data_IF_321482725109
#
_entry.id   IF_321482725109
#
_cell.length_a   1.000
_cell.length_b   1.000
_cell.length_c   1.000
_cell.angle_alpha   90.00
_cell.angle_beta   90.00
_cell.angle_gamma   90.00
#
_symmetry.space_group_name_H-M   'P 1'
#
loop_
_entity.id
_entity.type
_entity.pdbx_description
1 polymer ?
#
# COMPACT_ATOMS: atom_id res chain seq x y z
N UNK A 1 22.06 35.43 -4.60
CA UNK A 1 22.13 35.92 -5.90
C UNK A 1 23.42 36.49 -5.90
N UNK A 2 24.63 36.33 -6.95
CA UNK A 2 25.57 36.95 -7.01
C UNK A 2 25.41 38.31 -7.03
N UNK A 3 26.09 39.59 -6.69
CA UNK A 3 25.76 41.06 -6.48
C UNK A 3 26.07 41.25 -8.18
N UNK A 4 27.52 40.79 -8.38
CA UNK A 4 28.45 41.22 -9.62
C UNK A 4 28.02 40.96 -10.84
N UNK A 5 27.42 40.50 -11.40
CA UNK A 5 26.32 40.53 -12.74
C UNK A 5 23.99 40.61 -12.49
N UNK A 6 23.95 40.94 -11.81
CA UNK A 6 22.34 41.30 -11.74
C UNK A 6 21.86 42.17 -12.95
N UNK A 7 22.61 42.79 -13.67
CA UNK A 7 22.66 43.86 -14.73
C UNK A 7 22.44 42.84 -16.17
N UNK A 8 23.03 41.64 -16.01
CA UNK A 8 23.08 40.90 -17.17
C UNK A 8 21.65 39.86 -17.08
N UNK A 9 21.44 40.27 -16.07
CA UNK A 9 20.27 39.07 -16.06
C UNK A 9 19.12 39.61 -16.17
N UNK A 10 18.37 39.02 -17.41
CA UNK A 10 17.09 39.77 -17.82
C UNK A 10 16.05 39.65 -16.86
N UNK A 11 15.32 40.80 -16.96
CA UNK A 11 14.60 41.30 -15.97
C UNK A 11 12.94 40.26 -15.58
N UNK A 12 12.99 39.79 -17.14
CA UNK A 12 11.67 38.61 -16.71
C UNK A 12 12.51 37.26 -15.82
N UNK A 13 13.55 36.73 -15.89
CA UNK A 13 13.72 36.02 -15.18
C UNK A 13 14.40 36.33 -13.70
N UNK A 14 14.78 37.48 -13.53
CA UNK A 14 14.54 38.20 -11.99
C UNK A 14 13.65 38.19 -11.44
N UNK A 15 12.60 38.80 -11.88
CA UNK A 15 10.84 38.72 -11.57
C UNK A 15 10.60 37.65 -11.60
N UNK A 16 10.83 36.57 -12.17
CA UNK A 16 10.23 35.35 -11.95
C UNK A 16 11.02 34.35 -10.64
N UNK A 17 12.61 34.92 -10.15
CA UNK A 17 13.28 34.02 -9.46
C UNK A 17 12.64 34.77 -8.40
N UNK A 18 12.31 35.96 -7.75
CA UNK A 18 12.19 36.86 -7.21
C UNK A 18 10.55 36.70 -6.75
N UNK A 19 9.92 35.87 -7.36
CA UNK A 19 8.16 35.75 -6.80
C UNK A 19 8.06 35.08 -5.49
N UNK A 20 7.99 35.47 -4.41
CA UNK A 20 6.95 35.30 -3.58
C UNK A 20 6.64 34.21 -3.53
N UNK A 21 5.16 34.34 -4.56
CA UNK A 21 4.08 33.46 -4.67
C UNK A 21 4.61 32.19 -5.28
N UNK A 22 5.45 32.32 -6.02
CA UNK A 22 6.00 31.13 -6.98
C UNK A 22 6.98 30.04 -5.93
N UNK A 23 7.38 30.93 -4.75
CA UNK A 23 8.30 30.23 -3.82
C UNK A 23 7.03 29.36 -3.05
N UNK A 24 6.71 30.62 -2.11
CA UNK A 24 5.35 30.07 -1.20
C UNK A 24 5.11 28.64 -2.11
N UNK A 25 4.36 28.54 -2.83
CA UNK A 25 3.20 27.42 -3.61
C UNK A 25 4.17 26.46 -4.11
N UNK A 26 4.97 26.81 -4.52
CA UNK A 26 6.60 25.33 -4.82
C UNK A 26 6.83 24.52 -3.38
N UNK A 27 6.92 25.67 -2.26
CA UNK A 27 7.48 24.84 -1.13
C UNK A 27 6.40 23.83 -0.34
N UNK A 28 4.90 24.66 -0.78
CA UNK A 28 3.72 23.93 -0.41
C UNK A 28 3.30 22.28 -0.91
N UNK A 29 3.80 22.96 -2.09
CA UNK A 29 4.06 21.48 -2.96
C UNK A 29 5.06 20.35 -2.35
N UNK A 30 6.15 21.35 -2.73
CA UNK A 30 7.10 20.06 -2.16
C UNK A 30 6.78 19.32 -0.21
N UNK A 31 6.12 20.26 0.48
CA UNK A 31 5.84 19.18 1.84
C UNK A 31 4.70 18.24 1.64
N UNK A 32 3.61 18.81 0.59
CA UNK A 32 2.52 17.53 0.14
C UNK A 32 3.39 16.38 -0.67
N UNK A 33 4.06 16.97 -1.43
CA UNK A 33 4.47 15.22 -2.36
C UNK A 33 5.72 14.80 -1.25
N UNK A 34 6.42 15.44 -0.75
CA UNK A 34 7.34 14.13 0.13
C UNK A 34 6.79 13.70 1.46
N UNK A 35 5.03 13.96 1.49
CA UNK A 35 4.64 12.77 2.38
C UNK A 35 4.09 11.94 1.53
N UNK A 36 3.69 12.20 0.38
CA UNK A 36 3.66 11.02 -0.17
C UNK A 36 4.44 10.13 -0.93
N UNK A 37 5.47 10.43 -1.44
CA UNK A 37 7.02 9.89 -1.75
C UNK A 37 7.08 8.43 -0.70
N UNK A 38 6.88 9.39 1.08
CA UNK A 38 7.32 8.31 1.63
C UNK A 38 6.52 7.00 2.12
N UNK A 39 5.39 7.86 1.80
CA UNK A 39 3.92 6.76 1.90
C UNK A 39 4.41 6.07 0.70
N UNK A 40 4.48 6.20 -0.55
CA UNK A 40 4.94 5.34 -1.64
C UNK A 40 5.74 4.18 -1.73
N UNK A 41 7.05 4.91 -1.15
CA UNK A 41 8.05 3.80 0.00
C UNK A 41 7.31 2.70 0.69
N UNK A 42 6.50 2.92 1.13
CA UNK A 42 6.01 2.42 2.23
C UNK A 42 5.32 0.73 1.45
N UNK A 43 4.27 0.92 0.00
CA UNK A 43 3.44 0.63 -0.30
C UNK A 43 4.01 0.02 -1.08
N UNK A 44 5.40 0.31 -1.72
CA UNK A 44 6.29 -0.38 -2.59
C UNK A 44 6.73 -0.78 -2.49
N UNK A 45 7.20 -1.72 -1.06
CA UNK A 45 8.05 -2.61 -0.73
C UNK A 45 7.49 -4.27 -0.90
N UNK A 46 8.59 -5.11 -1.27
CA UNK A 46 8.17 -6.36 -1.75
C UNK A 46 7.04 -7.15 -1.38
N UNK A 47 6.98 -6.69 0.63
CA UNK A 47 6.14 -7.68 1.04
C UNK A 47 4.69 -6.80 1.80
N UNK A 48 5.30 -5.59 1.29
CA UNK A 48 3.58 -4.50 1.73
C UNK A 48 2.51 -5.36 1.35
N UNK A 49 1.66 -6.13 2.01
CA UNK A 49 0.28 -6.82 1.86
C UNK A 49 -0.41 -5.64 1.40
N UNK A 50 -1.52 -6.37 0.65
CA UNK A 50 -2.87 -5.15 0.44
C UNK A 50 -4.13 -4.96 1.40
N UNK A 51 -3.58 -5.15 3.03
CA UNK A 51 -4.21 -5.33 4.14
C UNK A 51 -3.30 -4.10 4.84
N UNK A 52 -2.23 -4.03 4.62
CA UNK A 52 -1.44 -2.79 5.03
C UNK A 52 -1.36 -1.82 4.27
N UNK A 53 -1.66 -2.04 2.86
CA UNK A 53 -1.65 -0.78 2.07
C UNK A 53 -3.27 -0.12 2.56
N UNK A 54 -4.24 -0.80 3.14
CA UNK A 54 -4.90 -0.05 3.18
C UNK A 54 -5.23 0.49 4.64
N UNK A 55 -4.40 0.58 5.57
CA UNK A 55 -3.61 1.15 7.12
C UNK A 55 -3.08 2.44 6.00
N UNK A 56 -1.81 2.03 5.50
CA UNK A 56 -1.60 3.36 5.14
C UNK A 56 -1.91 4.14 4.36
N UNK A 57 -3.23 3.87 3.62
CA UNK A 57 -4.06 5.24 2.83
C UNK A 57 -5.20 5.63 4.03
N UNK A 58 -5.47 4.67 4.62
CA UNK A 58 -6.64 5.55 5.99
C UNK A 58 -5.26 6.45 6.64
N UNK A 59 -4.15 6.55 7.01
CA UNK A 59 -3.27 6.92 7.87
C UNK A 59 -3.25 8.47 6.79
N UNK A 60 -2.73 8.77 5.67
CA UNK A 60 -2.44 9.55 4.87
C UNK A 60 -4.05 9.97 4.72
N UNK A 61 -5.17 10.17 4.40
CA UNK A 61 -6.31 10.53 4.83
C UNK A 61 -6.77 11.44 5.91
N UNK A 62 -6.37 10.87 7.33
CA UNK A 62 -6.41 11.34 8.52
C UNK A 62 -5.49 12.47 8.51
N UNK A 63 -4.33 12.14 8.20
CA UNK A 63 -3.01 13.08 8.21
C UNK A 63 -3.53 14.17 7.02
N UNK A 64 -4.75 14.10 6.13
CA UNK A 64 -4.45 14.94 5.32
C UNK A 64 -5.80 16.15 5.87
N UNK A 65 -7.38 15.56 6.63
CA UNK A 65 -8.27 15.61 7.63
C UNK A 65 -7.42 16.66 8.35
N UNK A 66 -6.23 16.51 9.44
CA UNK A 66 -5.59 16.56 10.94
C UNK A 66 -5.11 17.99 10.54
N UNK A 67 -4.55 17.94 8.99
CA UNK A 67 -3.29 19.08 9.27
C UNK A 67 -4.05 20.19 7.98
N UNK A 68 -5.75 20.90 8.26
CA UNK A 68 -6.08 21.19 7.54
C UNK A 68 -6.02 21.51 6.32
N UNK A 69 -5.41 20.67 5.39
CA UNK A 69 -5.17 21.25 4.19
C UNK A 69 -6.30 21.09 3.25
N UNK A 70 -5.98 21.81 2.33
CA UNK A 70 -7.32 22.88 1.54
C UNK A 70 -8.02 21.27 1.18
N UNK A 71 -9.52 21.66 0.77
CA UNK A 71 -10.50 20.93 0.63
C UNK A 71 -10.51 20.20 -0.66
N UNK A 72 -9.63 20.96 -1.76
CA UNK A 72 -9.14 20.02 -3.00
C UNK A 72 -8.36 18.81 -2.83
N UNK A 73 -7.24 19.12 -1.97
CA UNK A 73 -6.66 18.56 -1.69
C UNK A 73 -6.79 17.34 -1.30
N UNK A 74 -7.71 17.32 0.02
CA UNK A 74 -8.35 16.15 0.79
C UNK A 74 -9.14 15.40 -0.24
N UNK A 75 -9.98 15.83 -1.32
CA UNK A 75 -10.78 15.20 -1.86
C UNK A 75 -9.61 14.64 -3.90
N UNK A 76 -9.39 15.35 -3.79
CA UNK A 76 -7.97 14.62 -4.69
C UNK A 76 -7.38 13.32 -4.14
N UNK A 77 -7.23 12.98 -2.75
CA UNK A 77 -6.60 12.05 -2.26
C UNK A 77 -7.80 10.92 -1.80
N UNK A 78 -8.90 11.12 -1.18
CA UNK A 78 -10.23 10.30 -1.22
C UNK A 78 -10.82 9.62 -2.36
N UNK A 79 -10.19 10.89 -3.94
CA UNK A 79 -10.73 9.91 -4.96
C UNK A 79 -9.67 9.26 -5.55
N UNK A 80 -8.01 9.23 -5.21
CA UNK A 80 -7.35 8.27 -5.51
C UNK A 80 -7.54 6.97 -4.16
N UNK A 81 -8.12 7.07 -3.25
CA UNK A 81 -8.22 5.91 -2.55
C UNK A 81 -9.31 4.72 -2.99
N UNK A 82 -10.82 5.39 -3.64
CA UNK A 82 -11.69 5.03 -4.25
C UNK A 82 -11.42 4.19 -5.22
N UNK A 83 -10.42 4.72 -6.08
CA UNK A 83 -9.17 4.01 -7.15
C UNK A 83 -8.56 3.04 -6.44
N UNK A 84 -8.04 2.96 -6.09
CA UNK A 84 -6.92 2.28 -5.24
C UNK A 84 -7.65 0.79 -4.53
N UNK A 85 -8.36 1.09 -3.65
CA UNK A 85 -9.26 0.31 -2.81
C UNK A 85 -10.54 -0.39 -3.29
N UNK A 86 -10.54 -1.83 -2.97
CA UNK A 86 -11.45 -2.99 -3.36
C UNK A 86 -11.56 -3.40 -2.10
N UNK A 87 -12.74 -4.49 -1.80
CA UNK A 87 -13.63 -5.50 -1.26
C UNK A 87 -12.25 -6.19 -0.70
N UNK A 88 -11.48 -6.70 -1.48
CA UNK A 88 -10.47 -7.55 -1.04
C UNK A 88 -9.14 -6.68 0.11
N UNK A 89 -8.87 -5.31 -0.55
CA UNK A 89 -8.36 -4.66 0.65
C UNK A 89 -8.74 -4.55 1.60
N UNK A 90 -9.68 -4.30 1.81
CA UNK A 90 -10.66 -3.98 3.08
C UNK A 90 -10.62 -5.50 4.33
N UNK A 91 -10.45 -6.49 3.21
CA UNK A 91 -10.77 -7.92 3.47
C UNK A 91 -9.65 -8.92 4.44
N UNK A 92 -8.54 -8.81 3.43
CA UNK A 92 -7.43 -8.45 4.08
C UNK A 92 -7.09 -7.90 5.45
N UNK A 93 -7.46 -6.12 5.71
CA UNK A 93 -6.75 -5.45 6.41
C UNK A 93 -8.30 -6.18 7.86
N UNK A 94 -9.41 -6.80 6.99
CA UNK A 94 -10.06 -6.58 8.71
C UNK A 94 -9.19 -8.56 9.15
N UNK A 95 -9.08 -9.19 8.11
CA UNK A 95 -8.35 -10.69 8.93
C UNK A 95 -7.01 -10.44 9.43
N UNK A 96 -6.50 -9.22 9.57
CA UNK A 96 -5.03 -9.06 10.16
C UNK A 96 -4.80 -8.93 11.51
N UNK A 97 -4.30 -9.86 12.11
CA UNK A 97 -4.85 -9.79 13.88
C UNK A 97 -4.06 -8.25 13.88
N UNK A 98 -3.14 -7.63 13.29
CA UNK A 98 -2.40 -6.13 13.92
C UNK A 98 -3.40 -5.43 13.68
N UNK A 99 -4.50 -5.31 12.59
CA UNK A 99 -4.86 -4.02 12.09
C UNK A 99 -7.05 -4.71 13.17
N UNK A 100 -7.46 -5.72 12.64
CA UNK A 100 -8.87 -6.15 13.02
C UNK A 100 -9.92 -5.44 12.18
N UNK A 101 -9.57 -4.61 11.24
CA UNK A 101 -10.41 -3.64 10.79
C UNK A 101 -10.42 -2.71 11.40
N UNK A 102 -10.25 -2.81 12.28
CA UNK A 102 -10.41 -1.14 13.18
C UNK A 102 -10.14 0.05 13.13
N UNK A 103 -9.92 0.37 11.85
CA UNK A 103 -9.67 1.75 11.33
C UNK A 103 -10.98 1.89 10.07
N UNK A 104 -11.60 0.55 9.50
CA UNK A 104 -12.40 0.81 8.33
C UNK A 104 -13.65 1.47 8.37
N UNK A 105 -14.58 1.67 8.00
CA UNK A 105 -15.63 2.15 8.18
C UNK A 105 -16.81 1.17 8.57
N UNK A 106 -18.12 1.43 8.70
CA UNK A 106 -19.05 0.08 8.49
C UNK A 106 -19.38 -0.34 6.87
N UNK A 107 -19.44 0.61 6.03
CA UNK A 107 -19.53 0.64 5.09
C UNK A 107 -18.66 -0.43 4.06
N UNK A 108 -17.22 -0.15 4.40
CA UNK A 108 -16.19 -0.65 4.02
C UNK A 108 -16.24 -2.58 4.72
N UNK A 109 -16.28 -2.63 5.87
CA UNK A 109 -16.43 -3.92 6.67
C UNK A 109 -17.56 -4.21 5.83
N UNK A 110 -19.26 -3.74 5.41
CA UNK A 110 -19.83 -4.73 4.97
C UNK A 110 -19.58 -5.28 3.60
N UNK A 111 -18.84 -3.66 2.68
CA UNK A 111 -18.27 -4.43 1.30
C UNK A 111 -17.39 -5.58 1.79
N UNK A 112 -16.13 -5.57 2.97
CA UNK A 112 -15.22 -6.57 2.79
C UNK A 112 -16.28 -7.72 3.06
N UNK A 113 -17.46 -8.03 3.63
CA UNK A 113 -18.23 -8.98 3.97
C UNK A 113 -19.02 -9.53 3.10
N UNK A 114 -19.65 -8.59 2.13
CA UNK A 114 -20.46 -9.05 1.12
C UNK A 114 -19.55 -9.67 -0.18
N UNK A 115 -17.65 -9.24 -0.40
CA UNK A 115 -17.24 -9.83 -0.71
C UNK A 115 -16.95 -11.24 -0.77
N UNK A 116 -16.53 -11.65 0.28
CA UNK A 116 -16.32 -13.71 0.82
C UNK A 116 -18.10 -13.84 0.67
N UNK A 117 -19.44 -13.31 0.75
CA UNK A 117 -20.74 -13.83 0.83
C UNK A 117 -20.45 -14.44 -0.74
N UNK A 118 -20.16 -13.28 -1.58
CA UNK A 118 -20.50 -13.57 -3.09
C UNK A 118 -19.35 -14.76 -3.42
N UNK A 119 -18.49 -14.71 -3.13
CA UNK A 119 -17.35 -15.06 -3.55
C UNK A 119 -16.59 -16.76 -2.46
N UNK A 120 -16.87 -16.66 -1.62
CA UNK A 120 -16.62 -17.13 -1.09
C UNK A 120 -17.16 -18.06 0.61
N UNK A 121 -18.29 -18.33 0.12
CA UNK A 121 -19.25 -18.02 1.50
C UNK A 121 -19.22 -19.47 2.38
N UNK A 122 -18.26 -20.54 2.12
CA UNK A 122 -18.06 -21.02 3.17
C UNK A 122 -16.82 -21.08 3.68
N UNK A 123 -16.23 -19.45 3.80
CA UNK A 123 -15.43 -18.73 4.32
C UNK A 123 -16.53 -17.98 5.57
N UNK A 124 -17.34 -17.77 5.19
CA UNK A 124 -17.97 -16.76 6.19
C UNK A 124 -18.18 -17.44 7.86
N UNK A 125 -18.60 -18.58 7.84
CA UNK A 125 -18.11 -19.04 9.19
C UNK A 125 -17.07 -18.71 10.27
N UNK A 126 -16.07 -18.81 10.13
CA UNK A 126 -14.93 -19.03 10.25
C UNK A 126 -14.33 -17.41 10.40
N UNK A 127 -14.65 -16.69 9.24
CA UNK A 127 -14.63 -15.12 9.28
C UNK A 127 -15.48 -14.70 10.69
N UNK A 128 -16.36 -14.80 10.35
CA UNK A 128 -17.61 -14.44 11.84
C UNK A 128 -16.84 -14.86 13.19
N UNK A 129 -16.20 -16.11 13.23
CA UNK A 129 -15.37 -16.99 14.65
C UNK A 129 -14.67 -15.85 15.23
N UNK A 130 -13.68 -15.26 14.08
CA UNK A 130 -12.77 -14.49 14.26
C UNK A 130 -13.31 -13.31 14.42
N UNK A 131 -14.31 -12.55 13.67
CA UNK A 131 -14.60 -11.37 14.13
C UNK A 131 -15.07 -11.36 16.09
N UNK A 132 -16.15 -11.90 16.14
CA UNK A 132 -16.42 -12.59 17.38
C UNK A 132 -15.01 -12.94 18.92
N UNK A 133 -13.96 -12.89 18.23
CA UNK A 133 -13.14 -14.07 19.55
C UNK A 133 -13.61 -15.10 19.28
N UNK A 134 -14.49 -16.21 19.15
CA UNK A 134 -14.54 -17.06 19.80
C UNK A 134 -13.90 -18.58 19.11
N UNK A 135 -14.26 -19.58 19.46
CA UNK A 135 -13.62 -20.82 18.97
C UNK A 135 -13.48 -20.91 17.11
N UNK A 136 -11.56 -21.22 17.11
CA UNK A 136 -11.32 -21.47 17.59
C UNK A 136 -9.62 -20.38 18.02
N UNK A 137 -10.58 -19.14 18.03
CA UNK A 137 -9.81 -18.11 18.21
C UNK A 137 -9.43 -18.08 19.66
N UNK A 138 -8.54 -18.21 20.41
CA UNK A 138 -8.35 -18.30 21.88
C UNK A 138 -7.41 -16.76 22.00
N UNK A 139 -7.58 -15.97 23.25
CA UNK A 139 -7.31 -15.07 23.65
C UNK A 139 -6.02 -14.56 23.59
N UNK A 140 -5.51 -15.71 23.96
CA UNK A 140 -3.52 -15.72 23.71
C UNK A 140 -3.37 -15.40 22.35
N UNK A 141 -4.07 -15.76 21.61
CA UNK A 141 -3.66 -15.08 19.75
C UNK A 141 -3.73 -13.76 19.67
N UNK A 142 -4.28 -12.86 20.73
CA UNK A 142 -4.52 -12.01 20.53
C UNK A 142 -3.89 -10.75 21.26
N UNK A 143 -2.91 -11.43 22.46
CA UNK A 143 -1.63 -10.49 22.97
C UNK A 143 -1.02 -9.93 22.59
N UNK A 144 -0.63 -8.99 23.02
CA UNK A 144 -0.08 -7.94 22.70
C UNK A 144 1.53 -8.51 22.16
N UNK A 145 1.63 -9.17 22.59
CA UNK A 145 3.11 -9.80 22.61
C UNK A 145 2.69 -10.60 20.82
N UNK A 146 1.71 -11.52 20.98
CA UNK A 146 2.11 -12.39 19.76
C UNK A 146 1.18 -11.39 18.73
N UNK A 147 0.55 -9.86 19.01
CA UNK A 147 0.22 -9.58 17.89
C UNK A 147 1.50 -8.47 17.38
N UNK A 148 2.04 -8.26 18.04
CA UNK A 148 3.79 -7.56 18.11
C UNK A 148 4.66 -8.54 17.05
N UNK A 149 4.70 -9.73 17.72
CA UNK A 149 5.94 -10.19 17.30
C UNK A 149 5.76 -11.51 15.87
N UNK A 150 4.02 -11.78 15.70
CA UNK A 150 4.13 -12.69 14.86
C UNK A 150 3.64 -12.15 13.18
N UNK A 151 3.45 -12.39 12.64
CA UNK A 151 3.44 -12.32 11.01
C UNK A 151 2.03 -12.84 11.07
N UNK A 152 0.87 -12.06 10.34
CA UNK A 152 -0.66 -12.19 9.61
C UNK A 152 -0.64 -13.97 9.30
N UNK A 153 0.16 -14.48 7.94
CA UNK A 153 0.23 -15.30 7.42
C UNK A 153 0.87 -16.76 8.48
N UNK A 154 1.57 -16.26 9.41
CA UNK A 154 2.41 -17.02 10.46
C UNK A 154 0.86 -17.62 11.44
N UNK A 155 0.35 -16.25 12.24
CA UNK A 155 -0.82 -16.20 12.89
C UNK A 155 -1.60 -17.54 12.45
N UNK A 156 -2.26 -17.29 10.74
CA UNK A 156 -3.38 -18.09 10.70
C UNK A 156 -2.53 -19.49 10.32
N UNK A 157 -1.81 -19.34 9.83
CA UNK A 157 -1.24 -21.20 9.63
C UNK A 157 -1.05 -21.54 10.63
N UNK A 158 -1.26 -21.21 12.36
CA UNK A 158 -1.30 -22.34 13.21
C UNK A 158 -2.64 -23.19 13.47
N UNK A 159 -3.95 -21.95 12.80
CA UNK A 159 -5.24 -21.77 13.12
C UNK A 159 -5.47 -23.15 11.68
N UNK A 160 -4.63 -23.44 11.18
CA UNK A 160 -5.03 -24.33 9.74
C UNK A 160 -6.11 -25.73 9.64
N UNK A 161 -5.65 -26.35 10.78
CA UNK A 161 -6.56 -27.44 10.71
C UNK A 161 -7.74 -27.13 12.45
N UNK A 162 -7.90 -25.96 12.42
CA UNK A 162 -8.77 -25.50 13.09
C UNK A 162 -10.41 -24.89 12.42
N UNK A 163 -9.57 -24.20 11.45
CA UNK A 163 -10.59 -23.64 9.82
C UNK A 163 -10.64 -24.52 9.13
N UNK A 164 -11.89 -24.19 8.04
CA UNK A 164 -12.02 -25.11 6.82
C UNK A 164 -10.97 -24.24 5.75
N UNK A 165 -10.70 -25.17 4.79
CA UNK A 165 -9.73 -24.93 3.83
C UNK A 165 -9.94 -23.85 2.69
N UNK A 166 -10.91 -23.78 2.82
CA UNK A 166 -11.36 -22.40 1.35
C UNK A 166 -11.47 -21.21 2.57
N UNK A 167 -11.68 -21.33 3.82
CA UNK A 167 -10.78 -20.43 4.44
C UNK A 167 -9.22 -19.64 4.47
N UNK A 168 -8.53 -20.92 4.83
CA UNK A 168 -7.36 -21.02 4.52
C UNK A 168 -6.87 -20.50 3.30
N UNK A 169 -7.15 -20.97 2.50
CA UNK A 169 -6.95 -20.55 1.07
C UNK A 169 -7.05 -18.98 0.54
N UNK A 170 -8.54 -18.42 0.98
CA UNK A 170 -8.67 -17.05 0.62
C UNK A 170 -7.94 -16.19 1.43
N UNK A 171 -7.22 -16.37 3.04
CA UNK A 171 -5.84 -16.23 3.37
C UNK A 171 -5.01 -15.98 2.98
N UNK A 172 -4.64 -17.16 2.67
CA UNK A 172 -2.97 -17.08 1.91
C UNK A 172 -3.15 -16.55 0.79
N UNK A 173 -4.28 -16.31 0.07
CA UNK A 173 -4.17 -15.36 -1.38
C UNK A 173 -4.42 -13.80 -0.44
N UNK A 174 -4.85 -13.78 0.06
CA UNK A 174 -4.68 -12.37 0.55
C UNK A 174 -3.72 -11.51 1.11
N UNK A 175 -2.66 -12.43 1.99
CA UNK A 175 -1.64 -12.38 2.58
C UNK A 175 -0.59 -12.63 1.41
N UNK A 176 -0.84 -13.27 0.37
CA UNK A 176 0.56 -13.15 -0.61
C UNK A 176 0.39 -12.36 -1.74
N UNK A 177 -0.65 -11.46 -2.03
CA UNK A 177 -0.99 -10.19 -2.88
C UNK A 177 -0.19 -8.81 -1.94
N UNK A 178 0.63 -8.43 -2.86
CA UNK A 178 1.64 -7.44 -2.62
C UNK A 178 0.58 -6.35 -3.17
N UNK A 179 0.81 -5.26 -2.31
CA UNK A 179 0.17 -3.92 -3.01
C UNK A 179 0.42 -3.16 -3.88
N UNK A 180 2.03 -3.65 -4.73
CA UNK A 180 2.26 -2.78 -5.79
C UNK A 180 3.53 -3.95 -6.90
N UNK A 181 3.67 -3.44 -7.84
CA UNK A 181 4.21 -3.99 -8.89
C UNK A 181 5.16 -3.13 -8.90
N UNK A 182 5.87 -2.31 -8.13
CA UNK A 182 6.97 -2.03 -8.02
C UNK A 182 7.99 -2.63 -8.31
N UNK A 183 8.05 -3.74 -7.09
CA UNK A 183 9.35 -4.53 -6.94
C UNK A 183 9.74 -5.53 -8.15
N UNK A 184 8.56 -5.25 -9.09
CA UNK A 184 9.18 -5.92 -10.36
C UNK A 184 9.36 -4.42 -11.38
N UNK A 185 9.14 -3.96 -11.38
CA UNK A 185 9.37 -2.25 -11.81
C UNK A 185 10.67 -2.36 -11.60
N UNK A 186 11.18 -2.47 -10.15
CA UNK A 186 12.50 -2.34 -9.75
C UNK A 186 13.45 -3.67 -10.79
N UNK A 187 13.05 -4.70 -10.82
CA UNK A 187 13.43 -5.59 -11.74
C UNK A 187 13.86 -5.34 -13.20
N UNK A 188 13.03 -4.72 -13.96
CA UNK A 188 12.58 -4.21 -14.82
C UNK A 188 13.43 -3.07 -15.16
N UNK A 189 13.92 -2.25 -14.44
CA UNK A 189 14.88 -1.14 -14.43
C UNK A 189 15.92 -1.53 -13.89
N UNK A 190 16.42 -2.63 -13.61
CA UNK A 190 17.70 -3.19 -13.41
C UNK A 190 18.26 -3.97 -14.47
N UNK A 191 17.30 -4.30 -15.55
CA UNK A 191 17.71 -5.07 -16.85
C UNK A 191 17.15 -3.89 -17.65
N UNK A 192 17.06 -2.90 -17.14
CA UNK A 192 16.96 -1.80 -18.62
C UNK A 192 18.25 -1.90 -19.99
N UNK A 193 18.99 -2.13 -18.97
CA UNK A 193 20.44 -2.73 -19.83
C UNK A 193 20.38 -3.50 -20.77
N UNK A 194 19.69 -4.52 -20.36
CA UNK A 194 19.78 -5.76 -20.80
C UNK A 194 18.59 -5.75 -21.85
N UNK A 195 17.32 -5.17 -21.75
CA UNK A 195 16.30 -5.43 -22.61
C UNK A 195 16.63 -3.91 -23.71
N UNK A 196 17.11 -3.10 -23.55
CA UNK A 196 16.85 -1.86 -24.25
C UNK A 196 18.51 -1.51 -25.05
N UNK A 197 18.46 -1.57 -26.26
CA UNK A 197 19.33 -1.29 -27.77
C UNK A 197 21.04 -1.28 -27.94
N UNK A 198 21.88 -1.94 -26.39
CA UNK A 198 22.87 -2.63 -26.32
C UNK A 198 23.37 -3.79 -27.22
N UNK A 199 24.00 -3.28 -27.42
CA UNK A 199 24.95 -5.05 -28.10
C UNK A 199 24.39 -6.44 -27.89
N UNK A 200 24.18 -6.53 -26.65
CA UNK A 200 23.94 -7.71 -25.89
C UNK A 200 22.48 -7.96 -25.45
N UNK A 201 21.13 -7.39 -26.01
CA UNK A 201 20.46 -7.90 -25.81
C UNK A 201 19.39 -9.36 -25.97
N UNK A 202 19.43 -10.23 -25.15
CA UNK A 202 19.20 -10.99 -24.98
C UNK A 202 17.65 -11.17 -25.04
N UNK A 203 17.47 -12.31 -25.74
CA UNK A 203 15.67 -13.37 -26.05
C UNK A 203 15.04 -13.18 -25.26
N UNK A 204 13.74 -13.34 -25.72
CA UNK A 204 12.35 -12.94 -23.81
C UNK A 204 12.88 -14.75 -23.29
N UNK A 205 13.03 -15.69 -23.69
CA UNK A 205 13.25 -16.97 -22.78
C UNK A 205 14.55 -16.48 -22.10
N UNK A 206 15.76 -16.57 -22.73
CA UNK A 206 17.07 -15.87 -21.50
C UNK A 206 16.82 -14.95 -20.75
N UNK A 207 16.35 -13.70 -21.25
CA UNK A 207 16.02 -12.90 -19.86
C UNK A 207 14.73 -13.40 -19.01
N UNK A 208 13.43 -14.28 -19.33
CA UNK A 208 12.95 -14.69 -18.49
C UNK A 208 13.51 -15.65 -17.50
N UNK A 209 14.75 -16.43 -18.29
CA UNK A 209 15.44 -17.10 -17.26
C UNK A 209 15.94 -16.79 -16.10
N UNK A 210 16.91 -15.37 -16.85
CA UNK A 210 17.86 -14.88 -15.91
C UNK A 210 16.81 -13.68 -14.82
N UNK A 211 15.45 -13.35 -15.15
CA UNK A 211 15.09 -12.75 -14.07
C UNK A 211 14.57 -13.94 -13.03
N UNK A 212 14.48 -15.34 -13.33
CA UNK A 212 13.76 -16.26 -12.29
C UNK A 212 14.88 -16.42 -11.43
N UNK A 213 16.22 -16.25 -11.77
CA UNK A 213 17.39 -16.59 -10.82
C UNK A 213 17.68 -15.47 -10.33
N UNK A 214 17.35 -14.20 -10.53
CA UNK A 214 17.92 -13.08 -9.73
C UNK A 214 16.40 -12.91 -8.89
N UNK A 215 15.55 -13.88 -8.46
CA UNK A 215 14.14 -12.69 -8.36
C UNK A 215 14.27 -14.03 -6.59
N UNK A 216 15.05 -15.15 -6.56
CA UNK A 216 15.50 -16.24 -5.72
C UNK A 216 16.10 -16.34 -4.95
#
# INVERSE_FOLDING_TARGET
ICTDNRVAISSDISSKVNDMGLKINATNYLEKLKLISVVLDKVQRDYCTIGEATEIWIEIINHFKQNNYVESDINCVLRRFKMAMRPAHYLANLLDHRFRGLQLSQEQLDEAMEYVNSYHPAAIPNIMSYRANTSPFKNYLFSEETIKNVKPITWWLELKNSINIVTFELITQLYTAVASFAGIEKLFSAFGLVHTKLRNRLGTEKAAKLVIVLKA
#
